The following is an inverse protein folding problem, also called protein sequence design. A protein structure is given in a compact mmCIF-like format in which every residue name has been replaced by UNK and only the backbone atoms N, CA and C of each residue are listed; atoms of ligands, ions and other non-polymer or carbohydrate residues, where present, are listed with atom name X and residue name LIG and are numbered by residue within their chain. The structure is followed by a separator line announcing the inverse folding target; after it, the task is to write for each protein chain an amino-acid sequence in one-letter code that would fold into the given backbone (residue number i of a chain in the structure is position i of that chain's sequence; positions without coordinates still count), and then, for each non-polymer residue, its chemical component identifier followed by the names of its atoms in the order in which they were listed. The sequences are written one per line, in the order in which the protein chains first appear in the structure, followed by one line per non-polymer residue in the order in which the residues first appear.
data_IF_269816069776
#
_entry.id   IF_269816069776
#
_cell.length_a   1.000
_cell.length_b   1.000
_cell.length_c   1.000
_cell.angle_alpha   90.00
_cell.angle_beta   90.00
_cell.angle_gamma   90.00
#
_symmetry.space_group_name_H-M   'P 1'
#
loop_
_entity.id
_entity.type
_entity.pdbx_description
1 polymer ?
#
# COMPACT_ATOMS: atom_id res chain seq x y z
N UNK A 1 19.85 19.56 -5.49
CA UNK A 1 19.84 19.05 -4.29
C UNK A 1 19.62 17.79 -3.87
N UNK A 2 20.27 16.82 -2.95
CA UNK A 2 20.13 15.79 -2.60
C UNK A 2 18.93 15.81 -2.17
N UNK A 3 18.06 14.64 -2.77
CA UNK A 3 16.98 13.83 -2.29
C UNK A 3 17.22 13.42 -0.98
N UNK A 4 16.12 14.08 0.07
CA UNK A 4 16.45 13.58 1.65
C UNK A 4 15.60 12.43 1.55
N UNK A 5 14.55 12.10 0.71
CA UNK A 5 13.55 10.93 0.89
C UNK A 5 13.43 10.38 -0.49
N UNK A 6 14.32 9.28 -1.12
CA UNK A 6 14.11 8.89 -2.17
C UNK A 6 13.31 7.88 -2.28
N UNK A 7 12.39 7.71 -2.97
CA UNK A 7 11.22 6.62 -3.51
C UNK A 7 12.09 5.85 -4.62
N UNK A 8 11.93 4.78 -4.39
CA UNK A 8 12.59 3.71 -5.44
C UNK A 8 11.20 3.62 -6.61
N UNK A 9 9.87 3.67 -6.05
CA UNK A 9 8.65 3.46 -6.82
C UNK A 9 7.57 3.06 -5.81
N UNK A 10 6.21 2.58 -6.42
CA UNK A 10 5.23 1.98 -5.28
C UNK A 10 5.66 0.38 -4.54
N UNK A 11 5.84 -0.04 -3.53
CA UNK A 11 5.83 -1.14 -3.26
C UNK A 11 5.06 -2.15 -3.34
N UNK A 12 3.06 -2.08 -2.41
CA UNK A 12 2.32 -2.30 -2.29
C UNK A 12 1.01 -1.38 -2.54
N UNK A 13 0.08 -1.71 -2.83
CA UNK A 13 -1.37 -0.88 -2.48
C UNK A 13 -1.90 -2.10 -1.76
N UNK A 14 -2.61 -1.69 -0.42
CA UNK A 14 -3.03 -2.60 0.36
C UNK A 14 -4.92 -1.81 0.53
N UNK A 15 -6.18 -3.07 0.21
CA UNK A 15 -7.10 -2.72 0.24
C UNK A 15 -7.66 -3.30 1.29
N UNK A 16 -8.40 -2.37 2.01
CA UNK A 16 -9.49 -2.84 2.73
C UNK A 16 -10.77 -3.32 2.33
N UNK A 17 -11.35 -4.92 2.58
CA UNK A 17 -12.08 -5.70 1.43
C UNK A 17 -13.05 -6.02 2.81
N UNK A 18 -14.60 -6.81 2.29
CA UNK A 18 -14.90 -7.13 3.07
C UNK A 18 -14.90 -8.87 3.17
N UNK A 19 -14.75 -9.28 1.98
CA UNK A 19 -14.09 -10.41 1.48
C UNK A 19 -12.86 -10.43 1.20
N UNK A 20 -11.38 -11.17 1.45
CA UNK A 20 -10.31 -11.01 1.08
C UNK A 20 -10.12 -11.71 -0.54
N UNK A 21 -11.07 -13.15 -0.23
CA UNK A 21 -10.77 -14.15 -1.09
C UNK A 21 -11.23 -13.82 -2.31
N UNK A 22 -12.94 -13.55 -2.21
CA UNK A 22 -13.51 -12.99 -3.17
C UNK A 22 -12.78 -12.01 -4.15
N UNK A 23 -12.36 -10.68 -3.28
CA UNK A 23 -11.53 -9.67 -3.97
C UNK A 23 -10.61 -10.77 -4.64
N UNK A 24 -9.93 -11.16 -4.07
CA UNK A 24 -8.66 -11.17 -4.73
C UNK A 24 -8.90 -12.42 -5.73
N UNK A 25 -10.27 -13.21 -6.11
CA UNK A 25 -10.36 -14.07 -7.08
C UNK A 25 -11.15 -12.98 -8.01
N UNK A 26 -11.57 -12.11 -7.87
CA UNK A 26 -12.01 -11.17 -9.09
C UNK A 26 -10.79 -10.49 -10.05
N UNK A 27 -9.60 -10.01 -8.98
CA UNK A 27 -8.42 -9.37 -9.57
C UNK A 27 -8.01 -10.45 -10.12
N UNK A 28 -7.93 -11.64 -9.90
CA UNK A 28 -6.98 -12.43 -10.57
C UNK A 28 -7.97 -13.12 -12.36
N UNK A 29 -9.25 -13.41 -12.10
CA UNK A 29 -9.91 -13.71 -13.04
C UNK A 29 -9.92 -12.30 -13.68
N UNK A 30 -10.52 -11.13 -13.34
CA UNK A 30 -10.76 -9.84 -14.31
C UNK A 30 -9.51 -9.45 -14.97
N UNK A 31 -8.40 -9.26 -14.08
CA UNK A 31 -7.48 -8.70 -14.41
C UNK A 31 -5.75 -8.90 -14.51
N UNK A 32 -5.66 -10.66 -14.31
CA UNK A 32 -5.11 -11.21 -14.86
C UNK A 32 -4.10 -11.39 -13.94
N UNK A 33 -4.34 -10.93 -12.58
CA UNK A 33 -3.45 -11.24 -11.48
C UNK A 33 -3.01 -12.47 -10.86
N UNK A 34 -2.10 -12.96 -10.80
CA UNK A 34 -1.06 -13.85 -9.95
C UNK A 34 -1.35 -14.08 -8.82
N UNK A 35 -2.01 -14.76 -7.61
CA UNK A 35 -1.89 -14.94 -6.21
C UNK A 35 -0.80 -15.50 -5.49
N UNK A 36 0.40 -14.74 -5.13
CA UNK A 36 1.42 -14.93 -5.06
C UNK A 36 1.75 -15.40 -3.68
N UNK A 37 1.05 -14.72 -2.69
CA UNK A 37 1.21 -15.18 -1.31
C UNK A 37 -0.03 -14.76 -0.33
N UNK A 38 0.08 -15.75 1.09
CA UNK A 38 -1.14 -15.51 1.54
C UNK A 38 -0.60 -15.20 3.03
N UNK A 39 -1.71 -14.67 4.05
CA UNK A 39 -1.50 -14.56 5.17
C UNK A 39 -3.04 -14.34 6.14
N UNK A 40 -3.09 -15.63 7.18
CA UNK A 40 -4.44 -15.95 7.82
C UNK A 40 -4.24 -16.51 8.73
N UNK A 41 -5.31 -16.98 9.19
CA UNK A 41 -5.11 -18.37 10.46
C UNK A 41 -4.57 -19.56 10.35
N UNK A 42 -4.31 -20.08 8.89
CA UNK A 42 -3.88 -21.24 8.19
C UNK A 42 -1.91 -20.89 8.72
N UNK A 43 -1.88 -19.77 8.75
CA UNK A 43 -0.71 -19.01 8.55
C UNK A 43 -0.25 -18.60 10.21
N UNK A 44 -0.88 -18.72 10.93
CA UNK A 44 -0.72 -18.22 12.23
C UNK A 44 -1.95 -16.67 12.60
N UNK A 45 -1.47 -15.82 11.79
CA UNK A 45 -2.42 -14.45 11.23
C UNK A 45 -3.93 -14.37 11.69
N UNK A 46 -4.38 -14.62 13.04
CA UNK A 46 -5.49 -14.90 13.49
C UNK A 46 -6.94 -13.96 13.31
N UNK A 47 -6.69 -12.16 13.29
CA UNK A 47 -7.08 -11.40 13.26
C UNK A 47 -8.30 -11.05 11.77
N UNK A 48 -6.92 -11.49 10.70
CA UNK A 48 -7.39 -11.05 9.15
C UNK A 48 -6.83 -12.02 8.69
N UNK A 49 -7.37 -11.98 7.11
CA UNK A 49 -6.53 -12.71 6.11
C UNK A 49 -6.35 -12.37 5.19
N UNK A 50 -5.14 -12.10 4.57
CA UNK A 50 -4.49 -10.97 3.45
C UNK A 50 -4.35 -12.01 2.38
N UNK A 51 -4.50 -11.37 1.36
CA UNK A 51 -3.88 -11.78 -0.53
C UNK A 51 -2.84 -10.76 -0.78
N UNK A 52 -1.95 -11.50 -1.51
CA UNK A 52 -1.03 -11.02 -2.06
C UNK A 52 -0.65 -11.15 -3.47
N UNK A 53 -1.96 -10.26 -4.13
CA UNK A 53 -1.89 -10.44 -6.11
C UNK A 53 -0.46 -9.49 -6.70
N UNK A 54 0.12 -10.08 -7.69
CA UNK A 54 1.00 -9.71 -8.38
C UNK A 54 0.76 -9.82 -10.19
N UNK A 55 1.60 -8.83 -10.25
CA UNK A 55 1.16 -8.99 -12.33
C UNK A 55 2.39 -8.13 -12.48
N UNK A 56 3.47 -8.25 -13.32
CA UNK A 56 4.38 -7.49 -13.35
C UNK A 56 4.47 -7.25 -12.18
N UNK A 57 5.40 -5.83 -12.29
CA UNK A 57 6.02 -4.71 -10.58
C UNK A 57 4.75 -4.39 -9.81
N UNK A 58 3.64 -4.44 -10.04
CA UNK A 58 2.58 -3.87 -9.44
C UNK A 58 1.78 -5.28 -8.42
N UNK A 59 1.85 -4.82 -7.47
CA UNK A 59 1.47 -5.86 -6.06
C UNK A 59 0.44 -4.99 -5.67
N UNK A 60 -0.92 -5.54 -5.52
CA UNK A 60 -1.92 -5.49 -4.23
C UNK A 60 -2.46 -6.83 -3.28
N UNK A 61 -2.73 -5.66 -1.96
CA UNK A 61 -2.69 -6.93 -0.93
C UNK A 61 -4.15 -7.01 -0.60
N UNK A 62 -5.12 -7.39 -0.46
CA UNK A 62 -6.60 -7.58 -0.12
C UNK A 62 -6.67 -8.49 1.07
N UNK A 63 -6.73 -7.62 2.07
CA UNK A 63 -7.31 -7.97 3.68
C UNK A 63 -8.33 -7.76 3.96
N UNK A 64 -9.00 -8.45 4.65
CA UNK A 64 -10.02 -9.09 5.49
C UNK A 64 -10.00 -9.08 6.50
N UNK A 65 -10.47 -7.98 7.78
CA UNK A 65 -10.99 -8.84 8.81
C UNK A 65 -11.64 -9.86 9.07
N UNK A 66 -11.34 -10.59 10.45
CA UNK A 66 -11.94 -11.98 11.37
C UNK A 66 -13.12 -12.01 12.11
N UNK A 67 -12.98 -10.28 12.55
CA UNK A 67 -13.94 -10.18 13.56
C UNK A 67 -14.36 -8.71 13.80
N UNK A 68 -15.56 -8.04 14.43
CA UNK A 68 -16.32 -7.17 14.47
C UNK A 68 -15.05 -5.64 15.33
N UNK A 69 -14.03 -6.24 16.24
CA UNK A 69 -13.62 -5.11 16.76
C UNK A 69 -12.50 -5.01 15.60
N UNK A 70 -12.12 -5.77 14.63
CA UNK A 70 -10.93 -5.40 13.60
C UNK A 70 -11.46 -4.03 12.63
N UNK A 71 -10.47 -3.34 13.14
CA UNK A 71 -10.10 -1.58 12.26
C UNK A 71 -10.10 -1.76 10.94
N UNK A 72 -10.08 -2.84 10.25
CA UNK A 72 -10.15 -3.76 8.88
C UNK A 72 -11.72 -3.42 8.58
N UNK A 73 -12.60 -3.75 9.59
CA UNK A 73 -13.85 -4.20 9.40
C UNK A 73 -14.74 -2.80 9.98
N UNK A 74 -14.12 -2.35 10.65
CA UNK A 74 -15.00 -0.63 11.07
C UNK A 74 -14.34 0.11 9.71
N UNK A 75 -13.40 0.11 9.15
CA UNK A 75 -12.97 0.90 7.98
C UNK A 75 -13.80 0.90 6.44
N UNK A 76 -13.98 -1.12 6.41
CA UNK A 76 -14.54 -1.35 4.81
C UNK A 76 -16.15 -0.70 5.82
N UNK A 77 -16.57 -0.93 6.78
CA UNK A 77 -17.86 -0.63 7.09
C UNK A 77 -18.32 0.67 6.59
N UNK A 78 -17.51 1.69 6.60
CA UNK A 78 -17.19 3.45 6.68
C UNK A 78 -17.54 3.44 5.22
N UNK A 79 -16.19 3.04 4.31
CA UNK A 79 -15.75 3.28 3.24
C UNK A 79 -16.45 2.38 2.26
N UNK A 80 -16.91 0.94 2.53
CA UNK A 80 -16.69 0.11 1.35
C UNK A 80 -15.35 -0.83 1.13
N UNK A 81 -15.09 -1.35 0.15
CA UNK A 81 -14.00 -2.20 -0.26
C UNK A 81 -13.11 -1.27 -1.19
N UNK A 82 -12.02 -0.99 -0.01
CA UNK A 82 -11.28 0.75 -0.55
C UNK A 82 -10.06 0.57 -0.63
N UNK A 83 -8.76 1.15 -0.96
CA UNK A 83 -7.74 1.78 -0.29
C UNK A 83 -7.21 1.97 0.77
N UNK A 84 -6.72 1.54 1.63
CA UNK A 84 -5.93 1.77 3.08
C UNK A 84 -4.82 2.14 3.16
N UNK A 85 -3.78 1.67 2.30
CA UNK A 85 -2.28 1.93 2.11
C UNK A 85 -1.74 2.01 0.73
N UNK A 86 -1.01 2.96 0.53
CA UNK A 86 -0.20 3.08 -0.60
C UNK A 86 1.16 3.20 -0.45
N UNK A 87 2.02 2.30 -0.31
CA UNK A 87 2.74 1.78 0.46
C UNK A 87 4.73 2.25 -1.07
N UNK A 88 5.53 2.51 -0.57
CA UNK A 88 6.86 3.14 -1.68
C UNK A 88 7.72 2.30 -0.88
N UNK A 89 8.17 1.81 -1.81
CA UNK A 89 10.00 1.01 -1.75
C UNK A 89 10.79 2.36 -1.26
N UNK A 90 11.74 2.03 -0.72
CA UNK A 90 12.64 3.12 0.15
C UNK A 90 14.05 2.79 -0.01
N UNK A 91 15.35 2.95 -0.40
CA UNK A 91 16.59 2.85 0.32
C UNK A 91 16.55 2.66 2.14
N UNK A 92 16.23 3.38 2.77
CA UNK A 92 15.87 3.15 4.45
C UNK A 92 14.36 3.45 4.98
N UNK A 93 13.73 3.05 5.10
CA UNK A 93 12.19 3.18 6.26
C UNK A 93 12.66 4.30 7.25
N UNK A 94 13.86 4.14 7.93
CA UNK A 94 14.18 4.74 9.22
C UNK A 94 14.47 6.34 8.62
N UNK A 95 15.13 6.40 8.08
CA UNK A 95 15.46 7.69 7.66
C UNK A 95 14.05 8.41 6.59
N UNK A 96 13.69 7.78 5.95
CA UNK A 96 12.17 8.22 5.23
C UNK A 96 11.49 8.86 6.07
N UNK A 97 11.16 8.09 7.49
CA UNK A 97 10.10 8.28 8.31
C UNK A 97 10.80 9.26 9.16
N UNK A 98 11.82 9.33 9.72
CA UNK A 98 12.42 10.63 10.50
C UNK A 98 12.32 11.97 9.78
N UNK A 99 12.34 11.63 8.45
CA UNK A 99 12.46 13.20 7.69
C UNK A 99 11.36 13.64 7.40
N UNK A 100 10.32 12.66 7.02
CA UNK A 100 8.73 13.04 6.59
C UNK A 100 8.23 13.75 8.05
N UNK A 101 8.27 12.83 9.14
CA UNK A 101 7.90 13.58 10.69
C UNK A 101 8.48 14.55 10.77
N UNK A 102 9.72 14.84 10.64
CA UNK A 102 10.70 16.01 11.02
C UNK A 102 10.01 17.22 10.29
N UNK A 103 9.19 17.37 9.14
CA UNK A 103 8.69 17.53 8.22
C UNK A 103 7.30 18.23 8.67
N UNK A 104 7.05 17.51 9.74
CA UNK A 104 5.56 17.83 10.20
C UNK A 104 4.50 16.57 9.86
N UNK A 105 4.55 15.62 9.13
CA UNK A 105 3.82 14.52 8.94
C UNK A 105 3.20 13.40 10.40
N UNK A 106 1.91 13.28 10.77
CA UNK A 106 1.34 12.53 11.89
C UNK A 106 2.49 10.97 11.52
N UNK A 107 2.95 10.66 12.74
CA UNK A 107 3.34 9.48 12.67
C UNK A 107 2.31 8.05 13.02
N UNK A 108 2.14 6.91 11.61
CA UNK A 108 1.32 6.00 12.49
C UNK A 108 2.03 4.89 12.68
N UNK A 109 3.36 4.21 12.29
CA UNK A 109 3.87 3.36 13.32
C UNK A 109 5.44 3.59 12.84
N UNK A 110 6.11 3.32 14.01
CA UNK A 110 7.55 4.02 14.21
C UNK A 110 8.48 3.02 13.13
N UNK A 111 9.26 3.31 12.88
CA UNK A 111 10.35 1.88 12.21
C UNK A 111 10.65 1.20 13.02
N UNK A 112 10.43 -0.30 12.07
CA UNK A 112 10.69 -1.66 12.90
C UNK A 112 11.25 -2.91 11.95
N UNK A 113 11.90 -3.49 12.56
CA UNK A 113 12.58 -4.25 12.01
C UNK A 113 11.57 -5.73 11.90
N UNK A 114 10.87 -6.58 10.74
CA UNK A 114 10.46 -7.24 10.86
C UNK A 114 11.34 -8.39 10.02
N UNK A 115 11.60 -9.90 10.48
CA UNK A 115 12.82 -10.86 10.11
C UNK A 115 11.75 -12.26 10.06
N UNK A 116 12.27 -13.30 8.77
CA UNK A 116 11.95 -14.63 8.79
C UNK A 116 13.48 -15.08 7.97
N UNK A 117 13.42 -16.26 7.83
CA UNK A 117 13.77 -17.70 7.37
C UNK A 117 14.83 -16.60 6.07
N UNK A 118 13.89 -15.52 5.40
CA UNK A 118 14.41 -15.06 3.97
C UNK A 118 15.45 -13.83 4.44
N UNK A 119 14.88 -13.51 5.77
CA UNK A 119 16.03 -12.11 5.92
C UNK A 119 15.19 -10.95 6.19
N UNK A 120 15.29 -9.46 6.59
CA UNK A 120 14.46 -8.92 7.07
C UNK A 120 13.99 -7.79 6.28
N UNK A 121 12.91 -7.01 6.95
CA UNK A 121 12.69 -5.68 6.31
C UNK A 121 12.42 -4.52 7.24
N UNK A 122 12.56 -3.54 6.74
CA UNK A 122 12.28 -2.33 7.83
C UNK A 122 10.79 -1.66 7.11
N UNK A 123 9.99 -1.39 7.93
CA UNK A 123 8.83 -0.69 7.68
C UNK A 123 8.43 0.41 8.57
N UNK A 124 8.13 1.72 8.02
CA UNK A 124 7.42 2.65 8.75
C UNK A 124 6.70 3.42 8.20
N UNK A 125 5.50 3.97 9.17
CA UNK A 125 4.79 4.88 8.16
C UNK A 125 4.14 5.67 8.36
N UNK A 126 3.26 7.14 8.00
CA UNK A 126 2.60 8.31 8.20
C UNK A 126 1.12 8.48 7.55
N UNK A 127 0.89 8.83 8.50
CA UNK A 127 -0.97 9.84 7.92
C UNK A 127 -0.77 10.18 7.31
N UNK A 128 -2.00 10.14 5.34
CA UNK A 128 -1.93 10.61 4.67
C UNK A 128 -3.71 10.95 4.69
N UNK A 129 -4.35 12.00 3.74
CA UNK A 129 -5.53 12.37 3.57
C UNK A 129 -6.73 11.12 4.08
N UNK A 130 -8.05 11.51 4.58
CA UNK A 130 -8.54 10.95 5.42
C UNK A 130 -8.07 9.81 6.31
N UNK A 131 -8.33 8.83 6.17
CA UNK A 131 -7.50 7.36 6.54
C UNK A 131 -6.36 6.52 6.00
N UNK A 132 -5.95 7.25 5.03
CA UNK A 132 -5.13 7.06 3.95
C UNK A 132 -3.23 6.92 4.91
N UNK A 133 -2.58 5.88 5.07
CA UNK A 133 -1.65 6.07 4.91
C UNK A 133 -0.44 5.68 3.74
N UNK A 134 0.39 6.29 4.35
CA UNK A 134 1.91 5.54 3.33
C UNK A 134 3.12 5.48 4.44
N UNK A 135 3.00 3.88 3.84
CA UNK A 135 4.10 3.17 4.53
C UNK A 135 5.30 2.89 3.39
N UNK A 136 6.71 3.30 4.16
CA UNK A 136 7.52 2.95 3.71
C UNK A 136 8.61 1.78 3.94
N UNK A 137 9.09 1.03 3.17
CA UNK A 137 9.49 -0.16 2.56
C UNK A 137 10.64 -0.38 2.53
N UNK A 138 11.94 -0.44 3.18
CA UNK A 138 13.09 -1.34 2.45
C UNK A 138 13.13 -2.79 2.91
N UNK A 139 13.12 -3.15 1.81
CA UNK A 139 13.64 -4.55 1.75
C UNK A 139 14.79 -4.84 1.00
N UNK A 140 15.67 -4.30 0.99
CA UNK A 140 17.30 -4.35 1.07
C UNK A 140 17.74 -5.54 1.22
N UNK A 141 17.42 -6.36 2.61
CA UNK A 141 17.93 -7.41 3.05
C UNK A 141 17.19 -8.49 2.78
N UNK A 142 16.15 -8.63 2.03
CA UNK A 142 14.29 -9.84 2.52
C UNK A 142 14.49 -10.36 0.78
N UNK A 143 14.25 -11.68 0.79
CA UNK A 143 14.38 -12.53 -0.46
C UNK A 143 13.01 -13.25 -0.35
N UNK A 144 12.18 -13.11 0.69
CA UNK A 144 10.78 -13.75 0.79
C UNK A 144 9.73 -13.48 -0.35
N UNK A 145 8.92 -14.01 -0.60
CA UNK A 145 7.49 -14.11 -1.18
C UNK A 145 7.00 -12.37 -0.93
N UNK A 146 6.92 -11.99 -0.02
CA UNK A 146 6.72 -10.49 -0.06
C UNK A 146 7.20 -9.93 0.95
N UNK A 147 6.65 -10.15 2.61
CA UNK A 147 6.98 -10.02 3.55
C UNK A 147 7.18 -11.12 5.09
N UNK A 148 7.68 -11.04 5.62
CA UNK A 148 7.61 -11.78 7.15
C UNK A 148 5.94 -12.16 7.16
N UNK A 149 5.88 -13.36 7.77
CA UNK A 149 4.33 -14.10 7.99
C UNK A 149 3.56 -14.07 6.82
N UNK A 150 3.66 -13.95 5.17
CA UNK A 150 3.35 -14.54 4.44
C UNK A 150 4.43 -15.53 3.47
N UNK A 151 2.90 -16.74 3.45
CA UNK A 151 3.17 -17.60 2.81
C UNK A 151 3.53 -17.77 1.54
N UNK A 152 3.74 -18.67 0.86
CA UNK A 152 4.02 -18.55 -1.18
C UNK A 152 2.27 -19.95 -1.33
N UNK A 153 1.73 -19.19 -2.26
CA UNK A 153 0.44 -19.67 -2.69
C UNK A 153 0.93 -20.72 -3.88
N UNK A 154 0.08 -22.27 -3.91
CA UNK A 154 0.48 -22.81 -5.09
C UNK A 154 -0.21 -23.63 -5.43
N UNK A 155 -1.40 -22.45 -5.81
CA UNK A 155 -3.10 -22.51 -6.16
C UNK A 155 -3.82 -22.20 -6.87
N UNK A 156 -3.34 -20.55 -6.90
CA UNK A 156 -4.17 -19.50 -8.05
C UNK A 156 -3.27 -19.30 -8.53
N UNK A 157 -2.80 -19.66 -9.74
CA UNK A 157 -2.06 -19.16 -11.08
C UNK A 157 -3.12 -18.24 -11.63
N UNK A 158 -2.63 -17.33 -12.27
CA UNK A 158 -3.13 -16.50 -12.82
C UNK A 158 -4.09 -17.16 -14.38
N UNK A 159 -5.37 -16.24 -14.40
CA UNK A 159 -6.31 -16.50 -14.96
C UNK A 159 -5.73 -16.87 -16.62
N UNK A 160 -5.69 -15.48 -17.08
CA UNK A 160 -5.10 -15.06 -18.00
C UNK A 160 -4.31 -13.43 -18.19
N UNK A 161 -3.41 -13.43 -18.18
CA UNK A 161 -2.01 -12.17 -18.26
C UNK A 161 -2.79 -11.24 -19.22
N UNK A 162 -3.10 -10.18 -18.50
CA UNK A 162 -3.96 -8.82 -18.87
C UNK A 162 -2.84 -7.84 -19.78
N UNK A 163 -1.42 -7.88 -18.94
CA UNK A 163 -0.28 -7.86 -20.03
C UNK A 163 -0.08 -6.50 -18.55
N UNK A 164 -0.50 -6.48 -17.39
CA UNK A 164 -0.31 -5.07 -16.79
C UNK A 164 1.22 -5.03 -16.15
N UNK A 165 2.21 -4.16 -15.86
CA UNK A 165 3.40 -3.87 -15.51
C UNK A 165 3.90 -3.00 -14.49
N UNK A 166 3.42 -2.10 -13.79
CA UNK A 166 3.63 -1.03 -12.86
C UNK A 166 2.17 -0.02 -12.62
N UNK A 167 2.31 0.51 -11.48
CA UNK A 167 1.40 1.20 -10.83
C UNK A 167 2.08 2.64 -11.81
N UNK A 168 1.24 3.37 -12.47
CA UNK A 168 1.68 4.67 -13.21
C UNK A 168 1.62 5.72 -12.07
N UNK A 169 -0.08 6.02 -11.42
CA UNK A 169 -0.01 6.82 -10.38
C UNK A 169 -1.32 6.41 -9.73
N UNK A 170 -1.34 6.60 -8.80
CA UNK A 170 -2.53 6.80 -7.73
C UNK A 170 -3.47 8.30 -7.82
N UNK A 171 -4.60 8.21 -7.67
CA UNK A 171 -5.51 9.48 -7.59
C UNK A 171 -5.72 9.62 -6.28
N UNK A 172 -6.24 10.33 -5.51
CA UNK A 172 -6.73 10.67 -4.24
C UNK A 172 -8.19 11.66 -4.26
N UNK A 173 -9.13 11.60 -3.92
CA UNK A 173 -10.12 12.52 -4.02
C UNK A 173 -9.69 13.08 -2.36
N UNK A 174 -10.05 14.46 -2.41
CA UNK A 174 -10.05 15.08 -1.22
C UNK A 174 -11.46 16.25 -1.13
N UNK A 175 -11.55 16.27 0.30
CA UNK A 175 -12.50 17.37 0.42
C UNK A 175 -12.74 18.53 0.00
N UNK A 176 -13.92 19.54 -0.19
CA UNK A 176 -13.67 20.55 -0.79
C UNK A 176 -12.83 21.57 -0.68
N UNK A 177 -11.96 22.24 -1.13
CA UNK A 177 -11.64 23.14 -0.77
C UNK A 177 -10.04 22.81 -0.23
N UNK A 178 -9.50 21.74 -0.12
CA UNK A 178 -8.06 21.06 0.53
C UNK A 178 -7.36 20.62 -0.54
N UNK A 179 -7.72 20.76 -1.73
CA UNK A 179 -6.44 20.29 -3.03
C UNK A 179 -5.53 20.87 -2.46
N UNK A 180 -5.24 21.94 -2.37
CA UNK A 180 -3.93 23.36 -1.82
C UNK A 180 -3.06 22.33 -0.74
N UNK A 181 -4.09 22.11 0.11
CA UNK A 181 -3.45 21.50 1.68
C UNK A 181 -2.61 20.25 1.31
N UNK A 182 -3.39 19.68 0.73
CA UNK A 182 -3.17 18.07 0.08
C UNK A 182 -1.83 18.23 -0.56
N UNK A 183 -1.85 19.08 -1.98
CA UNK A 183 -0.21 19.11 -2.64
C UNK A 183 0.50 20.06 -1.93
N UNK A 184 0.08 20.83 -0.92
CA UNK A 184 1.53 21.55 -0.10
C UNK A 184 1.58 20.35 0.67
N UNK A 185 1.13 19.42 1.33
CA UNK A 185 1.68 17.81 2.46
C UNK A 185 2.50 17.59 1.43
N UNK A 186 2.37 16.97 -0.09
CA UNK A 186 3.32 15.84 -1.16
C UNK A 186 4.54 17.28 -0.63
N UNK A 187 4.26 18.31 -1.43
CA UNK A 187 5.66 18.98 -1.26
C UNK A 187 6.10 19.04 -0.01
N UNK A 188 6.11 19.38 0.96
CA UNK A 188 6.64 19.68 2.35
C UNK A 188 7.44 18.38 2.81
N UNK A 189 6.38 17.78 3.04
CA UNK A 189 6.26 16.57 3.86
C UNK A 189 7.41 15.24 2.50
N UNK A 190 6.84 15.17 1.82
CA UNK A 190 7.58 13.98 1.02
C UNK A 190 8.69 14.94 -0.17
N UNK A 191 8.27 16.03 -0.22
CA UNK A 191 9.46 16.72 -1.35
C UNK A 191 9.18 16.51 -2.87
N UNK A 192 7.73 16.16 -2.88
CA UNK A 192 7.37 15.97 -4.19
C UNK A 192 7.13 17.36 -4.84
N UNK A 193 7.31 17.56 -6.38
CA UNK A 193 7.16 18.81 -7.16
C UNK A 193 5.67 18.29 -8.13
N UNK A 194 5.13 19.44 -8.28
CA UNK A 194 3.74 19.12 -8.61
C UNK A 194 3.81 19.30 -10.38
N UNK A 195 3.67 18.37 -11.47
CA UNK A 195 3.55 17.83 -12.42
C UNK A 195 2.90 18.55 -13.59
N UNK A 196 1.88 18.41 -12.74
CA UNK A 196 0.54 19.14 -13.55
C UNK A 196 -0.65 19.34 -12.18
N UNK A 197 -1.26 20.60 -13.24
CA UNK A 197 -2.69 20.78 -12.65
C UNK A 197 -3.71 21.23 -13.67
N UNK A 198 -5.00 20.67 -13.20
CA UNK A 198 -5.95 20.69 -14.17
C UNK A 198 -6.74 21.26 -13.48
N UNK A 199 -7.31 22.36 -14.00
CA UNK A 199 -8.23 23.34 -13.08
C UNK A 199 -10.42 23.18 -14.01
N UNK A 200 -11.22 23.41 -13.42
CA UNK A 200 -12.49 23.23 -14.00
C UNK A 200 -12.24 23.40 -15.48
N UNK A 201 -11.90 25.11 -15.96
CA UNK A 201 -11.85 25.52 -16.88
C UNK A 201 -11.12 24.43 -18.56
N UNK A 202 -10.12 23.29 -17.97
CA UNK A 202 -9.68 22.57 -18.45
C UNK A 202 -10.86 21.23 -18.47
N UNK A 203 -11.42 20.99 -17.32
CA UNK A 203 -12.29 19.60 -17.23
C UNK A 203 -13.62 19.71 -17.81
N UNK A 204 -13.87 19.47 -18.94
CA UNK A 204 -15.44 19.75 -20.05
C UNK A 204 -15.60 18.37 -19.08
N UNK A 205 -16.93 18.29 -19.02
CA UNK A 205 -17.90 17.28 -18.80
C UNK A 205 -18.93 17.52 -19.89
#
# INVERSE_FOLDING_TARGET
MTDLMPLLGYDAIEFYVGNARQAAHYYRTAFGFDVVAYAGPETGVRDRSSYVLQQGDVRFVMTAGLGPESEIVQHQALHGDGVKDVSFAVPNAESAFEVAVGRGATPHREPESIEDDHGKIIISSILAYGETIHTFIDRSNYSGVFKPGYNPTKHWAPARPAGLRLIDHVVCNVDLGDMDEWAKYYADIMGFTQLHHFNDEQIGT
#
